data_IF_698646654047
#
_entry.id   IF_698646654047
#
_cell.length_a   1.000
_cell.length_b   1.000
_cell.length_c   1.000
_cell.angle_alpha   90.00
_cell.angle_beta   90.00
_cell.angle_gamma   90.00
#
_symmetry.space_group_name_H-M   'P 1'
#
loop_
_entity.id
_entity.type
_entity.pdbx_description
1 polymer ?
#
# COMPACT_ATOMS: atom_id res chain seq x y z
N UNK A 1 -17.29 14.59 -13.68
CA UNK A 1 -18.07 13.35 -13.27
C UNK A 1 -17.00 12.45 -12.38
N UNK A 2 -15.78 12.83 -12.04
CA UNK A 2 -15.11 12.09 -11.20
C UNK A 2 -15.32 12.16 -9.46
N UNK A 3 -15.45 13.80 -9.11
CA UNK A 3 -16.18 13.51 -7.82
C UNK A 3 -17.27 12.58 -7.08
N UNK A 4 -18.52 12.68 -7.64
CA UNK A 4 -18.88 11.65 -7.70
C UNK A 4 -19.16 10.35 -7.59
N UNK A 5 -18.43 9.92 -8.21
CA UNK A 5 -18.27 8.24 -8.54
C UNK A 5 -17.45 8.37 -6.71
N UNK A 6 -16.47 9.26 -6.98
CA UNK A 6 -15.30 9.08 -5.40
C UNK A 6 -16.04 9.20 -4.28
N UNK A 7 -17.04 9.94 -4.39
CA UNK A 7 -17.93 10.46 -3.22
C UNK A 7 -19.41 8.78 -2.67
N UNK A 8 -19.02 8.49 -3.75
CA UNK A 8 -20.41 7.15 -3.67
C UNK A 8 -19.70 5.98 -3.24
N UNK A 9 -18.26 5.97 -3.88
CA UNK A 9 -17.67 4.54 -3.68
C UNK A 9 -16.80 4.97 -2.06
N UNK A 10 -16.58 5.56 -1.76
CA UNK A 10 -16.57 5.99 -0.40
C UNK A 10 -17.57 5.60 0.73
N UNK A 11 -18.62 5.72 0.23
CA UNK A 11 -19.85 5.20 1.24
C UNK A 11 -19.90 4.30 1.61
N UNK A 12 -20.20 3.36 -0.05
CA UNK A 12 -20.31 1.98 -0.05
C UNK A 12 -18.79 1.04 0.73
N UNK A 13 -17.24 1.52 0.04
CA UNK A 13 -16.82 1.23 1.30
C UNK A 13 -16.91 1.61 2.56
N UNK A 14 -17.09 2.52 2.96
CA UNK A 14 -16.93 2.70 4.59
C UNK A 14 -18.02 1.43 5.18
N UNK A 15 -18.86 1.40 4.68
CA UNK A 15 -20.26 0.36 5.11
C UNK A 15 -19.53 -1.42 5.35
N UNK A 16 -18.33 -1.40 4.07
CA UNK A 16 -17.93 -2.94 4.03
C UNK A 16 -16.59 -2.64 5.16
N UNK A 17 -15.78 -2.09 5.15
CA UNK A 17 -14.71 -1.65 6.11
C UNK A 17 -15.09 -1.47 7.84
N UNK A 18 -16.62 -1.43 7.76
CA UNK A 18 -17.48 -1.85 9.30
C UNK A 18 -17.26 -3.27 9.53
N UNK A 19 -17.25 -3.56 8.77
CA UNK A 19 -17.85 -5.38 8.51
C UNK A 19 -16.35 -5.86 8.59
N UNK A 20 -15.66 -5.32 7.98
CA UNK A 20 -14.35 -6.10 7.72
C UNK A 20 -13.70 -5.73 9.48
N UNK A 21 -13.87 -4.74 9.75
CA UNK A 21 -13.06 -4.70 11.25
C UNK A 21 -13.91 -5.16 12.65
N UNK A 22 -15.05 -5.44 12.33
CA UNK A 22 -15.96 -6.64 12.91
C UNK A 22 -14.93 -7.55 12.60
N UNK A 23 -14.64 -8.59 11.62
CA UNK A 23 -14.46 -9.53 11.23
C UNK A 23 -13.05 -9.68 12.31
N UNK A 24 -12.14 -8.98 12.42
CA UNK A 24 -10.62 -8.86 12.53
C UNK A 24 -10.20 -8.71 14.33
N UNK A 25 -11.73 -8.29 14.68
CA UNK A 25 -11.76 -8.31 15.67
C UNK A 25 -12.59 -9.44 16.78
N UNK A 26 -12.99 -10.22 16.17
CA UNK A 26 -13.49 -11.71 16.07
C UNK A 26 -12.28 -12.45 15.74
N UNK A 27 -11.21 -12.40 15.08
CA UNK A 27 -10.19 -12.89 14.74
C UNK A 27 -8.69 -12.64 15.48
N UNK A 28 -9.23 -12.17 16.64
CA UNK A 28 -8.19 -11.16 17.32
C UNK A 28 -6.81 -10.50 16.29
N UNK A 29 -6.99 -9.71 15.31
CA UNK A 29 -6.36 -9.60 14.79
C UNK A 29 -6.33 -8.13 14.81
N UNK A 30 -4.92 -7.12 15.11
CA UNK A 30 -4.93 -5.66 15.65
C UNK A 30 -5.35 -4.75 14.55
N UNK A 31 -5.24 -5.45 13.26
CA UNK A 31 -5.38 -4.63 11.58
C UNK A 31 -5.57 -5.39 10.83
N UNK A 32 -5.70 -4.86 9.51
CA UNK A 32 -6.24 -5.62 8.42
C UNK A 32 -4.63 -5.81 7.70
N UNK A 33 -3.94 -7.10 7.74
CA UNK A 33 -2.28 -7.25 7.34
C UNK A 33 -2.57 -7.98 5.56
N UNK A 34 -2.67 -6.70 4.71
CA UNK A 34 -2.78 -6.77 3.23
C UNK A 34 -1.56 -7.81 2.57
N UNK A 35 -0.32 -8.14 3.79
CA UNK A 35 0.33 -9.02 2.89
C UNK A 35 1.44 -9.48 4.23
N UNK A 36 1.48 -10.58 3.54
CA UNK A 36 2.30 -11.08 5.57
C UNK A 36 3.86 -11.15 5.31
N UNK A 37 3.96 -10.39 4.52
CA UNK A 37 5.66 -9.92 4.32
C UNK A 37 6.16 -9.32 5.46
N UNK A 38 7.43 -9.98 5.49
CA UNK A 38 8.44 -9.45 6.44
C UNK A 38 8.73 -8.08 6.80
N UNK A 39 8.90 -7.51 7.88
CA UNK A 39 9.04 -6.00 7.95
C UNK A 39 10.57 -5.01 7.56
N UNK A 40 11.48 -6.09 6.58
CA UNK A 40 12.65 -6.08 6.55
C UNK A 40 12.63 -6.28 4.51
N UNK A 41 11.29 -6.40 4.24
CA UNK A 41 11.51 -6.36 2.94
C UNK A 41 10.58 -4.79 2.57
N UNK A 42 11.14 -3.95 2.98
CA UNK A 42 11.59 -2.41 2.83
C UNK A 42 10.02 -1.46 3.20
N UNK A 43 10.22 -0.86 3.90
CA UNK A 43 9.27 0.48 4.79
C UNK A 43 9.92 1.57 3.04
N UNK A 44 9.31 2.05 1.98
CA UNK A 44 9.88 2.82 1.26
C UNK A 44 10.80 4.15 1.36
N UNK A 45 10.69 4.26 2.45
CA UNK A 45 10.87 5.29 3.07
C UNK A 45 12.73 5.34 3.77
N UNK A 46 12.34 3.83 4.11
CA UNK A 46 13.86 3.61 4.89
C UNK A 46 14.69 2.41 3.60
N UNK A 47 14.15 2.39 2.60
CA UNK A 47 15.04 1.69 1.47
C UNK A 47 16.33 2.43 1.32
N UNK A 48 17.43 1.96 1.42
CA UNK A 48 18.59 2.98 0.87
C UNK A 48 19.05 2.73 -0.58
N UNK A 49 19.16 3.77 -1.40
CA UNK A 49 19.27 3.80 -2.78
C UNK A 49 20.69 3.25 -2.98
N UNK A 50 21.43 2.44 -2.12
CA UNK A 50 22.72 1.99 -2.42
C UNK A 50 22.93 0.03 -1.54
N UNK A 51 21.89 -0.28 -1.14
CA UNK A 51 21.69 -1.42 -0.37
C UNK A 51 22.21 -2.54 -1.44
N UNK A 52 23.19 -3.38 -1.22
CA UNK A 52 23.74 -4.32 -1.85
C UNK A 52 23.20 -5.79 -2.82
N UNK A 53 21.78 -5.52 -2.00
CA UNK A 53 20.45 -6.65 -2.15
C UNK A 53 19.35 -6.03 -2.52
N UNK A 54 19.66 -4.86 -3.42
CA UNK A 54 18.09 -4.30 -3.76
C UNK A 54 17.81 -5.65 -5.11
N UNK A 55 16.98 -5.39 -5.76
CA UNK A 55 16.46 -5.89 -6.76
C UNK A 55 16.86 -5.06 -7.77
N UNK A 56 17.08 -5.56 -9.25
CA UNK A 56 17.02 -5.21 -10.53
C UNK A 56 16.22 -4.36 -10.63
N UNK A 57 16.26 -3.57 -11.12
CA UNK A 57 14.95 -2.41 -11.92
C UNK A 57 14.24 -3.13 -12.93
N UNK A 58 14.46 -4.76 -13.19
CA UNK A 58 13.47 -4.64 -13.82
C UNK A 58 13.04 -6.34 -13.44
N UNK A 59 13.73 -6.33 -12.18
CA UNK A 59 13.72 -7.97 -11.59
C UNK A 59 12.01 -8.04 -11.12
N UNK A 60 11.24 -9.62 -11.34
CA UNK A 60 9.79 -9.39 -10.38
C UNK A 60 10.05 -9.30 -9.35
N UNK A 61 9.18 -8.73 -8.85
CA UNK A 61 8.66 -8.35 -7.71
C UNK A 61 8.05 -9.64 -6.76
N UNK A 62 8.55 -10.27 -5.52
CA UNK A 62 8.34 -11.28 -4.99
C UNK A 62 7.26 -10.92 -4.12
N UNK A 63 7.21 -9.82 -4.24
CA UNK A 63 6.17 -8.92 -2.62
C UNK A 63 4.88 -8.59 -3.44
N UNK A 64 3.76 -8.09 -2.83
CA UNK A 64 2.51 -7.59 -3.14
C UNK A 64 2.54 -5.91 -3.06
N UNK A 65 3.84 -5.68 -2.06
CA UNK A 65 3.48 -4.79 -1.15
C UNK A 65 4.16 -3.71 -2.24
N UNK A 66 5.03 -3.62 -3.05
CA UNK A 66 5.92 -2.85 -3.92
C UNK A 66 4.94 -2.42 -5.60
N UNK A 67 3.83 -3.39 -5.81
CA UNK A 67 2.82 -2.74 -6.53
C UNK A 67 2.21 -2.16 -6.30
N UNK A 68 2.09 -1.42 -5.04
CA UNK A 68 1.11 -0.57 -4.28
C UNK A 68 2.30 1.13 -4.51
N UNK A 69 3.56 0.91 -4.43
CA UNK A 69 4.58 2.41 -5.29
C UNK A 69 4.25 2.42 -6.33
N UNK A 70 3.65 3.49 -6.04
CA UNK A 70 3.52 4.55 -7.36
C UNK A 70 5.14 4.72 -7.79
N UNK A 71 5.41 4.96 -9.05
CA UNK A 71 6.54 5.95 -9.21
C UNK A 71 6.46 7.17 -8.83
N UNK A 72 7.39 8.30 -8.09
CA UNK A 72 7.69 9.20 -7.86
C UNK A 72 7.48 10.10 -9.19
N UNK A 73 6.15 10.79 -9.23
CA UNK A 73 6.36 11.72 -10.05
C UNK A 73 7.04 12.82 -9.58
N UNK A 74 8.50 13.29 -10.51
CA UNK A 74 9.32 14.75 -10.54
C UNK A 74 8.07 15.54 -10.39
N UNK A 75 8.34 16.38 -8.82
CA UNK A 75 7.88 17.47 -8.46
C UNK A 75 8.25 18.27 -9.61
N UNK A 76 7.46 18.81 -10.55
CA UNK A 76 8.08 20.26 -11.28
C UNK A 76 8.20 21.40 -10.32
N UNK A 77 9.84 21.65 -10.11
CA UNK A 77 10.33 23.21 -9.34
C UNK A 77 9.70 24.01 -9.78
N UNK A 78 8.82 24.64 -9.36
CA UNK A 78 8.02 25.74 -9.71
C UNK A 78 8.81 26.65 -9.41
N UNK A 79 9.86 27.28 -10.74
CA UNK A 79 10.78 28.53 -10.26
C UNK A 79 9.90 29.68 -10.64
#
# INVERSE_FOLDING_TARGET
>A
MLPLHASHSRRINDAELKVQAARLRGLQLTDLCLSSEARYTRHPALADRHAAFQEHPLALEHFPSGSLILPSIPQRESR
#
